data_IF_893171664490
#
_entry.id   IF_893171664490
#
_cell.length_a   1.000
_cell.length_b   1.000
_cell.length_c   1.000
_cell.angle_alpha   90.00
_cell.angle_beta   90.00
_cell.angle_gamma   90.00
#
_symmetry.space_group_name_H-M   'P 1'
#
loop_
_entity.id
_entity.type
_entity.pdbx_description
1 polymer ?
#
# COMPACT_ATOMS: atom_id res chain seq x y z
N UNK A 1 -19.53 -16.75 -2.56
CA UNK A 1 -19.21 -15.15 -2.19
C UNK A 1 -18.61 -15.71 -0.72
N UNK A 2 -17.33 -14.61 -0.79
CA UNK A 2 -16.98 -14.11 0.54
C UNK A 2 -16.91 -13.15 0.25
N UNK A 3 -17.48 -12.29 1.52
CA UNK A 3 -17.81 -11.27 2.17
C UNK A 3 -17.19 -10.88 3.00
N UNK A 4 -15.51 -9.28 2.84
CA UNK A 4 -15.21 -8.95 4.54
C UNK A 4 -15.84 -7.90 4.67
N UNK A 5 -16.05 -7.87 6.04
CA UNK A 5 -17.17 -6.28 6.50
C UNK A 5 -16.51 -5.08 6.54
N UNK A 6 -16.37 -4.54 6.49
CA UNK A 6 -15.75 -3.01 7.15
C UNK A 6 -15.30 -3.01 8.37
N UNK A 7 -13.64 -3.18 8.72
CA UNK A 7 -13.72 -3.31 10.13
C UNK A 7 -13.50 -4.33 10.34
N UNK A 8 -13.53 -5.67 9.67
CA UNK A 8 -13.41 -7.19 10.14
C UNK A 8 -11.93 -7.53 10.22
N UNK A 9 -10.47 -7.09 9.59
CA UNK A 9 -9.74 -6.98 9.33
C UNK A 9 -8.78 -5.71 9.87
N UNK A 10 -8.18 -6.35 11.21
CA UNK A 10 -7.08 -5.49 11.64
C UNK A 10 -6.20 -4.87 10.79
N UNK A 11 -5.66 -3.23 11.04
CA UNK A 11 -4.91 -2.56 10.30
C UNK A 11 -3.76 -3.12 11.00
N UNK A 12 -2.45 -3.27 9.92
CA UNK A 12 -0.85 -3.43 10.70
C UNK A 12 -0.21 -1.86 10.26
N UNK A 13 0.58 -2.09 10.79
CA UNK A 13 1.95 -1.28 10.90
C UNK A 13 3.07 -1.50 9.94
N UNK A 14 3.21 -0.26 9.38
CA UNK A 14 4.59 -1.02 7.79
C UNK A 14 5.62 -0.94 8.52
N UNK A 15 6.77 -1.94 8.29
CA UNK A 15 7.66 -2.34 8.72
C UNK A 15 8.76 -1.29 8.77
N UNK A 16 9.65 -0.64 9.46
CA UNK A 16 10.50 0.17 9.23
C UNK A 16 11.74 0.06 8.59
N UNK A 17 11.76 -0.89 8.01
CA UNK A 17 12.99 -1.17 6.94
C UNK A 17 12.61 -1.10 5.89
N UNK A 18 10.87 -0.91 5.16
CA UNK A 18 10.52 -0.80 4.14
C UNK A 18 9.45 0.82 4.10
N UNK A 19 9.39 1.29 5.56
CA UNK A 19 8.74 2.90 5.73
C UNK A 19 9.37 3.63 6.32
N UNK A 20 10.27 4.61 6.39
CA UNK A 20 10.77 5.25 7.18
C UNK A 20 9.90 6.16 7.41
N UNK A 21 9.06 6.14 8.70
CA UNK A 21 8.20 7.23 9.31
C UNK A 21 6.84 5.91 9.71
N UNK A 22 6.12 6.58 10.15
CA UNK A 22 4.55 6.40 10.90
C UNK A 22 3.86 5.81 9.08
N UNK A 23 3.38 4.50 8.77
CA UNK A 23 2.66 3.95 8.35
C UNK A 23 1.58 2.80 8.32
N UNK A 24 0.19 3.36 8.61
CA UNK A 24 -0.40 2.44 8.79
C UNK A 24 -1.33 1.52 7.54
N UNK A 25 -1.62 0.18 7.48
CA UNK A 25 -1.93 -0.83 6.17
C UNK A 25 -3.29 -1.18 6.18
N UNK A 26 -3.93 -1.25 5.81
CA UNK A 26 -5.52 -2.11 5.78
C UNK A 26 -5.85 -2.87 4.76
N UNK A 27 -5.53 -4.28 4.71
CA UNK A 27 -5.28 -5.37 3.92
C UNK A 27 -7.05 -5.43 3.55
N UNK A 28 -7.17 -4.89 1.80
CA UNK A 28 -8.60 -5.02 1.16
C UNK A 28 -9.10 -6.37 0.27
N UNK A 29 -7.58 -6.91 -0.52
CA UNK A 29 -7.68 -7.89 -1.16
C UNK A 29 -6.28 -8.72 -1.10
N UNK A 30 -6.88 -10.31 -1.03
CA UNK A 30 -5.78 -11.00 -1.69
C UNK A 30 -6.75 -12.20 -1.75
N UNK A 31 -6.47 -12.32 -3.00
CA UNK A 31 -6.85 -13.36 -4.31
C UNK A 31 -6.05 -14.92 -4.18
N UNK A 32 -7.38 -15.90 -3.90
CA UNK A 32 -6.77 -16.87 -4.08
C UNK A 32 -6.14 -17.60 -4.95
N UNK A 33 -4.84 -18.51 -5.43
CA UNK A 33 -4.71 -18.98 -6.60
C UNK A 33 -5.86 -19.26 -7.75
N UNK A 34 -5.72 -19.17 -8.71
CA UNK A 34 -4.64 -18.93 -9.90
C UNK A 34 -4.42 -17.29 -9.90
N UNK A 35 -5.11 -15.76 -8.91
CA UNK A 35 -5.38 -15.26 -9.45
C UNK A 35 -4.22 -14.17 -8.58
N UNK A 36 -3.62 -13.29 -8.84
CA UNK A 36 -2.31 -12.92 -8.04
C UNK A 36 -2.67 -11.69 -7.50
N UNK A 37 -3.62 -10.65 -7.49
CA UNK A 37 -4.04 -9.43 -7.28
C UNK A 37 -4.26 -9.66 -5.83
N UNK A 38 -3.20 -8.82 -5.04
CA UNK A 38 -3.39 -7.92 -3.70
C UNK A 38 -4.02 -6.57 -3.43
N UNK A 39 -4.44 -5.98 -3.24
CA UNK A 39 -4.91 -4.64 -2.71
C UNK A 39 -4.65 -4.77 -0.95
N UNK A 40 -3.83 -3.53 -1.07
CA UNK A 40 -3.79 -3.11 0.52
C UNK A 40 -3.91 -1.14 0.34
N UNK A 41 -5.16 -0.67 1.21
CA UNK A 41 -4.86 0.99 1.67
C UNK A 41 -3.82 1.00 2.74
N UNK A 42 -3.49 1.69 2.14
CA UNK A 42 -1.84 2.44 2.84
C UNK A 42 -2.48 3.97 3.09
N UNK A 43 -1.78 4.33 4.44
CA UNK A 43 -2.27 5.82 5.25
C UNK A 43 -0.48 6.06 5.48
N UNK A 44 -0.41 7.16 4.51
CA UNK A 44 1.06 7.95 5.64
C UNK A 44 0.75 8.98 5.65
N UNK A 45 1.39 8.87 7.67
CA UNK A 45 1.55 10.46 8.16
C UNK A 45 2.39 11.39 7.36
N UNK A 46 2.50 12.21 7.63
CA UNK A 46 3.10 13.72 7.17
C UNK A 46 5.22 13.50 6.84
N UNK A 47 5.43 13.09 5.69
CA UNK A 47 7.08 12.53 5.67
C UNK A 47 7.27 11.33 5.41
N UNK A 48 6.38 10.59 6.31
CA UNK A 48 6.04 9.19 5.94
C UNK A 48 6.33 8.97 4.46
N UNK A 49 7.44 7.59 3.61
CA UNK A 49 7.30 7.07 2.51
C UNK A 49 7.86 5.51 2.71
N UNK A 50 7.33 5.04 1.14
CA UNK A 50 8.03 3.68 1.60
C UNK A 50 9.68 3.83 0.73
N UNK A 51 10.04 2.91 1.03
CA UNK A 51 11.77 2.38 0.60
C UNK A 51 11.28 2.61 -1.09
N UNK A 52 12.30 2.63 -1.46
CA UNK A 52 12.55 2.49 -2.85
C UNK A 52 12.64 1.11 -3.18
N UNK A 53 11.37 0.04 -4.11
CA UNK A 53 11.33 -0.48 -4.66
C UNK A 53 10.57 -1.06 -6.00
N UNK A 54 10.59 -2.21 -6.00
CA UNK A 54 10.43 -2.87 -7.73
C UNK A 54 9.26 -3.49 -7.33
N UNK A 55 8.27 -3.83 -8.40
CA UNK A 55 7.20 -4.80 -8.61
C UNK A 55 7.20 -5.64 -10.05
N UNK A 56 6.99 -6.90 -9.84
CA UNK A 56 7.44 -7.47 -11.50
C UNK A 56 6.38 -7.38 -12.12
N UNK A 57 5.14 -7.12 -11.74
CA UNK A 57 3.97 -6.95 -12.76
C UNK A 57 3.42 -5.47 -12.73
N UNK A 58 4.51 -4.36 -12.08
CA UNK A 58 4.00 -3.15 -11.81
C UNK A 58 2.82 -2.93 -10.77
N UNK A 59 3.10 -1.63 -10.20
CA UNK A 59 1.48 -1.63 -9.33
C UNK A 59 0.96 -0.49 -9.62
N UNK A 60 -0.49 -0.12 -9.27
CA UNK A 60 -1.51 1.06 -9.69
C UNK A 60 -1.65 1.14 -8.33
N UNK A 61 -1.79 2.60 -8.16
CA UNK A 61 -2.21 3.47 -6.84
C UNK A 61 -3.51 4.03 -7.44
N UNK A 62 -4.12 3.92 -6.50
CA UNK A 62 -5.25 5.40 -6.02
C UNK A 62 -5.24 5.68 -4.94
N UNK A 63 -5.33 7.54 -5.28
CA UNK A 63 -5.80 8.24 -4.55
C UNK A 63 -6.83 8.37 -3.50
N UNK A 64 -7.03 7.66 -2.36
CA UNK A 64 -8.56 7.58 -1.92
C UNK A 64 -8.55 9.17 -1.45
N UNK A 65 -7.37 9.58 -0.75
CA UNK A 65 -7.63 11.11 0.12
C UNK A 65 -6.54 11.88 0.40
N UNK A 66 -6.07 13.21 0.70
CA UNK A 66 -4.53 13.99 0.80
C UNK A 66 -3.84 14.03 -0.46
N UNK A 67 -2.86 14.35 0.17
CA UNK A 67 -2.09 15.11 -1.11
C UNK A 67 -0.76 14.02 -0.75
N UNK A 68 0.07 13.58 -1.40
CA UNK A 68 1.37 12.57 -1.84
C UNK A 68 1.98 13.11 -2.70
N UNK A 69 3.54 12.55 -2.54
CA UNK A 69 4.61 12.66 -3.94
C UNK A 69 4.99 11.19 -4.32
N UNK A 70 5.01 10.64 -5.60
CA UNK A 70 5.44 9.83 -5.99
C UNK A 70 6.12 9.86 -6.99
N UNK A 71 7.45 9.13 -6.93
CA UNK A 71 8.85 9.05 -7.86
C UNK A 71 8.96 7.89 -8.16
N UNK A 72 9.40 8.05 -9.83
CA UNK A 72 10.42 6.87 -10.74
C UNK A 72 11.48 7.08 -10.10
N UNK A 73 12.70 5.81 -10.03
CA UNK A 73 13.73 6.15 -10.15
C UNK A 73 14.77 6.83 -11.18
N UNK A 74 14.96 8.36 -10.73
CA UNK A 74 15.76 9.33 -11.89
C UNK A 74 14.49 9.59 -12.39
N UNK A 75 13.51 9.40 -12.19
CA UNK A 75 12.23 10.49 -12.89
C UNK A 75 11.90 12.01 -11.89
N UNK A 76 10.89 12.16 -12.72
CA UNK A 76 10.59 13.56 -12.09
C UNK A 76 9.76 13.23 -11.01
N UNK A 77 9.76 14.48 -9.77
CA UNK A 77 8.86 14.59 -8.73
C UNK A 77 7.56 15.52 -9.09
#
# INVERSE_FOLDING_TARGET
MDIKKNGSRSSTVGSPDYFPGAVRMDPAIEAPEPARIRSVVVTFEPGARTAWHTHPLGQSLIVLSGRGLAQSWDGPV
#
